data_IF_127775050929
#
_entry.id   IF_127775050929
#
_cell.length_a   1.000
_cell.length_b   1.000
_cell.length_c   1.000
_cell.angle_alpha   90.00
_cell.angle_beta   90.00
_cell.angle_gamma   90.00
#
_symmetry.space_group_name_H-M   'P 1'
#
loop_
_entity.id
_entity.type
_entity.pdbx_description
1 polymer ?
#
# COMPACT_ATOMS: atom_id res chain seq x y z
N UNK A 1 16.57 -13.93 10.21
CA UNK A 1 16.39 -14.64 8.50
C UNK A 1 16.54 -13.31 7.62
N UNK A 2 17.24 -13.93 6.83
CA UNK A 2 18.47 -12.86 6.08
C UNK A 2 17.21 -12.21 4.76
N UNK A 3 16.37 -11.14 5.27
CA UNK A 3 15.96 -10.48 4.81
C UNK A 3 16.69 -9.54 2.98
N UNK A 4 18.15 -10.12 3.31
CA UNK A 4 18.79 -9.52 2.16
C UNK A 4 19.10 -10.21 1.38
N UNK A 5 18.14 -10.07 0.14
CA UNK A 5 18.92 -10.40 -1.47
C UNK A 5 19.62 -9.17 -2.16
N UNK A 6 20.10 -8.21 -1.26
CA UNK A 6 21.07 -7.71 -1.40
C UNK A 6 20.52 -5.82 -1.99
N UNK A 7 19.20 -6.25 -2.48
CA UNK A 7 18.72 -4.82 -3.10
C UNK A 7 17.60 -4.28 -2.02
N UNK A 8 17.87 -3.00 -2.52
CA UNK A 8 16.71 -1.70 -1.18
C UNK A 8 15.33 -1.93 -1.51
N UNK A 9 14.45 -2.21 -0.51
CA UNK A 9 13.27 -2.67 -0.52
C UNK A 9 12.24 -1.57 -0.42
N UNK A 10 11.08 -1.31 -1.09
CA UNK A 10 10.40 0.15 -0.51
C UNK A 10 8.74 0.06 -0.66
N UNK A 11 8.52 -0.32 0.86
CA UNK A 11 6.68 -0.80 0.98
C UNK A 11 5.72 0.29 1.07
N UNK A 12 4.55 0.18 0.28
CA UNK A 12 3.36 1.12 0.52
C UNK A 12 2.26 0.58 1.40
N UNK A 13 1.45 1.10 1.66
CA UNK A 13 -0.11 0.76 1.93
C UNK A 13 -0.74 2.48 1.24
N UNK A 14 -1.87 1.99 0.53
CA UNK A 14 -2.66 3.21 -0.27
C UNK A 14 -3.79 3.31 0.24
N UNK A 15 -4.13 4.44 1.17
CA UNK A 15 -5.08 4.90 2.19
C UNK A 15 -6.09 5.71 1.92
N UNK A 16 -5.50 6.47 0.37
CA UNK A 16 -6.54 7.63 -0.06
C UNK A 16 -7.84 6.96 -1.04
N UNK A 17 -9.13 6.69 -0.92
CA UNK A 17 -10.06 6.57 -1.99
C UNK A 17 -10.40 7.96 -3.05
N UNK A 18 -9.68 7.84 -4.16
CA UNK A 18 -10.14 9.32 -4.55
C UNK A 18 -11.74 9.17 -4.66
N UNK A 19 -11.78 10.81 -4.39
CA UNK A 19 -13.36 11.42 -4.13
C UNK A 19 -14.21 11.19 -5.11
N UNK A 20 -13.94 11.37 -6.38
CA UNK A 20 -14.75 11.00 -7.52
C UNK A 20 -15.38 9.76 -7.71
N UNK A 21 -14.82 8.45 -7.29
CA UNK A 21 -15.19 7.03 -7.05
C UNK A 21 -16.09 6.94 -5.99
N UNK A 22 -15.12 7.14 -4.38
CA UNK A 22 -16.16 7.53 -3.48
C UNK A 22 -17.59 8.07 -3.30
N UNK A 23 -18.06 8.74 -4.35
CA UNK A 23 -19.39 9.10 -5.02
C UNK A 23 -20.58 8.20 -5.22
N UNK A 24 -19.72 7.16 -5.68
CA UNK A 24 -20.17 5.87 -6.55
C UNK A 24 -20.11 4.86 -5.67
N UNK A 25 -19.60 4.57 -4.56
CA UNK A 25 -19.16 3.61 -3.88
C UNK A 25 -19.73 3.48 -2.69
N UNK A 26 -20.25 2.09 -2.15
CA UNK A 26 -21.16 2.32 -0.89
C UNK A 26 -19.66 2.92 0.35
N UNK A 27 -20.37 3.46 1.17
CA UNK A 27 -19.81 4.59 1.92
C UNK A 27 -18.66 3.85 3.48
N UNK A 28 -18.80 2.37 3.03
CA UNK A 28 -17.69 1.85 3.79
C UNK A 28 -16.57 1.18 3.08
N UNK A 29 -16.64 1.41 1.78
CA UNK A 29 -15.57 1.09 1.14
C UNK A 29 -14.29 2.18 0.84
N UNK A 30 -13.21 1.28 2.18
CA UNK A 30 -12.01 2.78 1.61
C UNK A 30 -11.64 3.08 0.17
N UNK A 31 -9.97 3.11 0.42
CA UNK A 31 -9.35 2.90 -0.58
C UNK A 31 -9.52 1.13 -1.04
N UNK A 32 -9.63 1.04 -2.70
CA UNK A 32 -10.16 -0.17 -3.56
C UNK A 32 -9.07 -0.11 -3.85
N UNK A 33 -9.39 -1.63 -4.53
CA UNK A 33 -8.22 -2.37 -5.79
C UNK A 33 -7.64 -1.09 -6.97
N UNK A 34 -6.90 -0.58 -7.43
CA UNK A 34 -6.07 0.30 -7.91
C UNK A 34 -6.22 1.05 -8.07
N UNK A 35 -6.77 1.96 -7.00
CA UNK A 35 -7.20 3.45 -7.11
C UNK A 35 -5.97 4.45 -6.47
N UNK A 36 -4.92 3.61 -6.19
CA UNK A 36 -3.60 4.71 -6.56
C UNK A 36 -2.99 4.55 -7.77
N UNK A 37 -3.68 4.07 -9.17
CA UNK A 37 -3.55 4.25 -10.49
C UNK A 37 -3.66 5.68 -11.09
N UNK A 38 -4.48 6.20 -10.44
CA UNK A 38 -4.71 7.48 -11.00
C UNK A 38 -4.36 8.46 -10.50
N UNK A 39 -3.61 8.49 -9.68
CA UNK A 39 -2.22 9.54 -8.75
C UNK A 39 -0.99 9.11 -9.34
N UNK A 40 -0.99 7.77 -9.67
CA UNK A 40 0.41 7.50 -9.75
C UNK A 40 0.46 7.99 -11.30
N UNK A 41 0.07 7.46 -12.54
CA UNK A 41 -0.52 8.26 -13.51
C UNK A 41 -0.35 9.73 -13.99
N UNK A 42 -1.12 10.53 -13.05
CA UNK A 42 -0.86 12.02 -12.92
C UNK A 42 -2.15 12.04 -13.77
N UNK A 43 -3.37 11.23 -13.25
CA UNK A 43 -5.05 11.59 -13.90
C UNK A 43 -5.86 12.90 -13.44
N UNK A 44 -4.81 13.42 -12.27
CA UNK A 44 -4.82 14.64 -11.76
C UNK A 44 -4.96 16.19 -12.58
N UNK A 45 -3.96 15.55 -13.52
CA UNK A 45 -3.23 16.68 -14.87
C UNK A 45 -3.81 16.56 -16.13
N UNK A 46 -4.39 15.21 -16.21
CA UNK A 46 -4.57 15.25 -17.97
C UNK A 46 -5.70 15.64 -18.41
N UNK A 47 -5.44 16.06 -19.60
CA UNK A 47 -5.63 17.10 -20.33
C UNK A 47 -6.19 16.66 -21.84
N UNK A 48 -5.61 15.66 -22.30
CA UNK A 48 -6.06 15.16 -23.30
C UNK A 48 -7.47 13.89 -23.65
N UNK A 49 -6.86 12.91 -23.98
CA UNK A 49 -8.46 12.04 -24.58
C UNK A 49 -8.61 10.95 -23.43
N UNK A 50 -8.01 10.97 -22.35
CA UNK A 50 -7.73 10.33 -21.12
C UNK A 50 -8.19 11.20 -20.24
N UNK A 51 -9.31 12.03 -19.95
CA UNK A 51 -9.60 12.62 -18.75
C UNK A 51 -10.63 11.93 -17.44
N UNK A 52 -9.94 12.79 -16.45
CA UNK A 52 -11.71 12.37 -15.35
C UNK A 52 -12.62 13.65 -15.79
N UNK A 53 -13.85 13.00 -15.01
CA UNK A 53 -15.08 13.31 -15.69
C UNK A 53 -15.26 14.90 -14.89
N UNK A 54 -14.84 14.94 -13.79
CA UNK A 54 -15.08 15.36 -11.98
C UNK A 54 -13.28 15.65 -11.99
N UNK A 55 -13.57 17.52 -11.64
CA UNK A 55 -12.07 17.72 -10.96
C UNK A 55 -11.80 16.64 -9.36
N UNK A 56 -10.58 16.33 -9.58
CA UNK A 56 -10.43 16.05 -7.76
C UNK A 56 -9.95 17.41 -7.06
N UNK A 57 -9.67 16.81 -5.54
CA UNK A 57 -9.52 18.48 -4.69
C UNK A 57 -8.32 18.68 -4.93
N UNK A 58 -8.00 19.91 -4.31
CA UNK A 58 -6.73 20.55 -4.13
C UNK A 58 -6.24 19.41 -3.52
N UNK A 59 -6.45 19.16 -2.41
CA UNK A 59 -5.78 17.73 -1.41
C UNK A 59 -5.23 16.82 -2.08
N UNK A 60 -6.12 16.36 -2.98
CA UNK A 60 -6.01 14.75 -4.23
C UNK A 60 -4.84 15.56 -5.23
N UNK A 61 -5.09 16.60 -5.66
CA UNK A 61 -4.26 17.23 -6.77
C UNK A 61 -2.51 17.49 -6.00
N UNK A 62 -2.60 17.67 -4.61
CA UNK A 62 -1.34 17.38 -3.92
C UNK A 62 -0.48 16.38 -3.85
N UNK A 63 -1.73 15.35 -3.46
CA UNK A 63 -1.21 13.91 -3.27
C UNK A 63 -0.65 13.07 -4.82
N UNK A 64 -1.11 13.67 -5.58
CA UNK A 64 -0.83 13.55 -7.15
C UNK A 64 0.73 13.72 -7.02
N UNK A 65 1.02 14.92 -7.22
CA UNK A 65 2.11 15.40 -7.23
C UNK A 65 3.47 14.40 -6.04
N UNK A 66 3.21 14.15 -5.17
CA UNK A 66 2.99 13.39 -4.10
C UNK A 66 3.73 12.17 -4.28
N UNK A 67 2.88 11.74 -5.02
CA UNK A 67 2.76 9.87 -5.56
C UNK A 67 3.47 10.27 -6.83
N UNK A 68 3.37 11.16 -7.95
CA UNK A 68 4.38 11.43 -9.06
C UNK A 68 5.87 11.02 -8.77
N UNK A 69 5.83 12.10 -7.36
CA UNK A 69 7.55 12.48 -7.21
C UNK A 69 7.74 11.07 -6.52
N UNK A 70 7.24 10.37 -5.60
CA UNK A 70 8.29 9.54 -5.14
C UNK A 70 8.21 8.47 -6.55
N UNK A 71 7.25 7.85 -7.32
CA UNK A 71 7.94 7.24 -8.21
C UNK A 71 8.44 7.40 -9.25
N UNK A 72 8.57 8.71 -9.72
CA UNK A 72 9.85 9.71 -10.50
C UNK A 72 11.14 9.43 -9.60
N UNK A 73 11.04 9.72 -8.41
CA UNK A 73 12.70 9.58 -7.98
C UNK A 73 13.45 7.91 -7.72
N UNK A 74 12.03 6.97 -7.81
CA UNK A 74 12.56 5.23 -7.12
C UNK A 74 12.62 5.15 -8.99
N UNK A 75 12.36 5.33 -10.11
CA UNK A 75 12.76 5.32 -11.19
C UNK A 75 13.99 5.54 -11.74
N UNK A 76 14.45 7.06 -11.41
CA UNK A 76 15.45 7.76 -11.54
C UNK A 76 16.94 7.34 -10.37
N UNK A 77 16.32 7.18 -9.38
CA UNK A 77 17.75 6.90 -8.15
C UNK A 77 17.75 5.62 -7.95
N UNK A 78 16.71 4.40 -7.80
CA UNK A 78 16.09 3.59 -6.61
C UNK A 78 15.75 3.62 -5.42
N UNK A 79 15.85 4.96 -5.35
CA UNK A 79 14.79 5.47 -3.90
C UNK A 79 13.97 6.65 -4.05
N UNK A 80 13.04 6.06 -3.77
CA UNK A 80 11.82 7.66 -3.88
C UNK A 80 12.02 8.79 -3.45
N UNK A 81 13.22 8.82 -2.29
CA UNK A 81 13.39 9.99 -1.30
C UNK A 81 13.37 11.22 -2.31
N UNK A 82 13.10 12.47 -1.52
CA UNK A 82 12.96 13.30 -2.37
C UNK A 82 13.12 15.14 -1.63
N UNK A 83 13.56 16.07 -2.23
CA UNK A 83 13.12 17.24 -1.44
C UNK A 83 11.45 17.73 -0.89
N UNK A 84 11.07 17.71 0.37
CA UNK A 84 9.58 18.42 0.50
C UNK A 84 9.14 16.87 0.71
N UNK A 85 9.34 16.01 0.50
CA UNK A 85 8.51 14.80 0.81
C UNK A 85 9.03 14.40 1.93
N UNK A 86 7.87 13.31 2.59
CA UNK A 86 7.95 12.19 4.02
C UNK A 86 8.84 11.40 3.44
N UNK A 87 9.70 11.64 4.44
CA UNK A 87 10.58 10.15 4.51
C UNK A 87 9.89 8.57 4.35
N UNK A 88 10.29 8.06 3.11
CA UNK A 88 10.10 6.45 3.30
C UNK A 88 11.02 6.06 3.35
N UNK A 89 10.83 4.86 4.18
CA UNK A 89 12.06 4.34 4.76
C UNK A 89 12.26 3.01 3.64
N UNK A 90 13.10 2.27 3.89
CA UNK A 90 13.71 1.08 3.04
C UNK A 90 13.57 -0.01 4.38
N UNK A 91 12.35 -1.03 3.31
CA UNK A 91 12.01 -2.41 4.29
C UNK A 91 13.07 -2.74 4.59
N UNK A 92 12.88 -2.95 5.98
CA UNK A 92 14.09 -3.69 6.88
C UNK A 92 13.39 -4.75 7.48
N UNK A 93 14.23 -5.07 9.07
CA UNK A 93 13.95 -6.32 10.11
C UNK A 93 12.78 -5.67 10.44
N UNK A 94 11.98 -4.32 10.72
CA UNK A 94 10.75 -4.06 11.33
C UNK A 94 9.86 -3.90 10.35
N UNK A 95 10.20 -4.27 9.47
CA UNK A 95 9.10 -4.49 8.19
C UNK A 95 8.33 -2.93 7.73
N UNK A 96 9.38 -2.18 7.70
CA UNK A 96 9.44 -0.89 7.63
C UNK A 96 8.69 -0.21 6.32
N UNK A 97 7.40 0.49 6.33
CA UNK A 97 6.91 1.11 5.33
C UNK A 97 6.09 2.41 5.36
N UNK A 98 5.70 2.92 4.21
CA UNK A 98 5.04 4.21 4.28
C UNK A 98 3.07 4.05 3.83
N UNK A 99 2.67 4.52 4.62
CA UNK A 99 1.19 4.88 4.62
C UNK A 99 0.98 6.04 3.68
N UNK A 100 0.03 5.62 2.80
CA UNK A 100 0.41 6.65 1.82
C UNK A 100 -1.29 7.37 1.48
N UNK A 101 -1.63 8.15 2.47
CA UNK A 101 -3.00 9.40 2.03
C UNK A 101 -2.86 10.65 1.94
N UNK A 102 -3.60 11.58 1.99
CA UNK A 102 -3.92 12.75 2.09
C UNK A 102 -2.31 12.95 2.94
N UNK A 103 -2.26 12.61 3.95
CA UNK A 103 -1.03 12.50 4.65
C UNK A 103 0.28 11.38 4.87
N UNK A 104 1.24 11.38 4.39
CA UNK A 104 2.24 10.57 4.19
C UNK A 104 2.93 10.18 5.34
N UNK A 105 2.92 8.78 6.19
CA UNK A 105 3.31 8.45 7.53
C UNK A 105 4.15 7.05 7.10
N UNK A 106 5.33 7.02 7.92
CA UNK A 106 5.95 5.86 8.07
C UNK A 106 5.21 4.99 9.09
N UNK A 107 5.66 3.69 9.01
CA UNK A 107 5.35 2.55 9.80
C UNK A 107 6.00 1.45 9.79
N UNK A 108 5.39 0.54 10.85
CA UNK A 108 6.29 -0.86 10.86
C UNK A 108 5.31 -2.08 10.84
N UNK A 109 5.93 -3.07 10.45
CA UNK A 109 5.06 -4.59 11.03
C UNK A 109 3.54 -4.30 9.86
N UNK A 110 3.81 -3.98 8.54
CA UNK A 110 1.87 -4.00 8.05
C UNK A 110 1.28 -5.05 8.24
N UNK A 111 0.14 -5.00 8.60
CA UNK A 111 -0.74 -6.62 9.01
C UNK A 111 0.38 -7.92 9.27
N UNK A 112 1.66 -7.65 10.28
CA UNK A 112 1.57 -8.66 10.85
C UNK A 112 1.33 -9.58 11.41
N UNK A 113 0.73 -9.34 12.19
CA UNK A 113 -0.53 -10.63 12.82
C UNK A 113 -1.13 -11.26 11.64
N UNK A 114 -1.82 -10.65 10.36
CA UNK A 114 -2.54 -11.45 9.91
C UNK A 114 -1.57 -12.12 8.63
N UNK A 115 -0.44 -11.94 8.14
CA UNK A 115 0.69 -12.33 7.69
C UNK A 115 0.96 -13.61 8.15
N UNK A 116 1.66 -13.82 9.69
CA UNK A 116 1.89 -15.00 10.32
C UNK A 116 1.16 -16.08 10.09
N UNK A 117 -0.55 -15.46 10.71
CA UNK A 117 -1.95 -16.22 10.44
C UNK A 117 -1.48 -17.22 9.38
N UNK A 118 -1.11 -16.25 8.15
CA UNK A 118 -1.71 -17.19 7.05
C UNK A 118 -0.39 -17.70 6.61
N UNK A 119 0.67 -17.40 6.80
CA UNK A 119 1.62 -17.71 6.99
C UNK A 119 2.46 -19.22 7.72
N UNK A 120 1.99 -19.06 8.82
CA UNK A 120 2.62 -19.96 9.84
C UNK A 120 1.53 -20.37 10.41
N UNK A 121 0.78 -20.07 10.70
CA UNK A 121 -0.89 -20.85 11.62
C UNK A 121 -1.12 -20.83 11.64
N UNK A 122 -1.88 -20.89 10.19
CA UNK A 122 -2.97 -21.98 9.02
C UNK A 122 -2.36 -22.65 8.53
N UNK A 123 -0.91 -23.01 8.52
CA UNK A 123 -0.46 -24.16 7.63
C UNK A 123 -0.25 -25.31 8.94
N UNK A 124 0.29 -24.87 9.93
CA UNK A 124 0.83 -25.34 11.06
C UNK A 124 -0.90 -26.04 11.27
N UNK A 125 -1.80 -25.11 11.61
CA UNK A 125 -3.02 -26.10 11.91
C UNK A 125 -3.81 -27.03 10.91
N UNK A 126 -3.19 -26.84 9.36
CA UNK A 126 -3.74 -27.91 8.60
C UNK A 126 -3.26 -29.05 8.45
N UNK A 127 -1.15 -28.60 9.05
CA UNK A 127 -0.48 -29.83 9.08
C UNK A 127 -1.41 -31.09 10.39
N UNK A 128 -1.77 -30.17 11.55
CA UNK A 128 -1.83 -31.02 12.73
C UNK A 128 -3.26 -31.57 12.21
N UNK A 129 -3.92 -31.20 11.61
CA UNK A 129 -5.15 -31.61 11.43
C UNK A 129 -4.86 -32.68 10.35
N UNK A 130 -4.28 -32.53 9.37
CA UNK A 130 -4.10 -34.21 8.55
C UNK A 130 -3.12 -34.95 9.28
N UNK A 131 -2.66 -34.71 10.07
CA UNK A 131 -1.54 -35.85 10.97
C UNK A 131 -2.93 -36.44 12.41
N UNK A 132 -3.80 -35.92 12.03
CA UNK A 132 -4.98 -36.24 13.19
C UNK A 132 -4.42 -36.03 15.24
N UNK A 133 -3.84 -34.87 15.00
CA UNK A 133 -3.06 -34.63 15.79
C UNK A 133 -4.43 -33.05 16.66
N UNK A 134 -5.07 -32.74 16.18
CA UNK A 134 -6.02 -31.60 16.58
C UNK A 134 -7.23 -32.00 15.54
N UNK A 135 -8.21 -31.83 16.39
CA UNK A 135 -10.07 -32.18 15.91
C UNK A 135 -10.53 -30.94 15.26
N UNK A 136 -11.32 -30.74 14.12
CA UNK A 136 -12.41 -29.51 14.00
C UNK A 136 -13.04 -28.85 15.11
N UNK A 137 -13.11 -29.56 16.21
CA UNK A 137 -14.10 -29.12 17.17
C UNK A 137 -13.16 -28.33 18.17
N UNK A 138 -11.93 -28.32 18.50
CA UNK A 138 -11.06 -27.27 18.64
C UNK A 138 -10.36 -26.41 18.33
N UNK A 139 -11.03 -26.34 17.48
CA UNK A 139 -10.64 -25.09 16.00
C UNK A 139 -11.74 -23.83 15.81
N UNK A 140 -13.01 -23.80 16.56
CA UNK A 140 -14.09 -23.43 16.78
C UNK A 140 -14.72 -23.18 18.21
#
# INVERSE_FOLDING_TARGET
ENFNAGAPVYVYEFQHPPSILQKKRPSFVGSDHTDEIAFVFGSCFADGHIKLKEELSEEENELCRTVMAYWGNFARTGSPNGPGLTEWPEFGAEAEYLSIGLEQKAGKDLKGKHFTFMTETLPQIIKEWKEGKLSISELV
#
